data_IF_845350468139
#
_entry.id   IF_845350468139
#
_cell.length_a   1.000
_cell.length_b   1.000
_cell.length_c   1.000
_cell.angle_alpha   90.00
_cell.angle_beta   90.00
_cell.angle_gamma   90.00
#
_symmetry.space_group_name_H-M   'P 1'
#
loop_
_entity.id
_entity.type
_entity.pdbx_description
1 polymer ?
#
# COMPACT_ATOMS: atom_id res chain seq x y z
N UNK A 1 -2.55 14.13 9.38
CA UNK A 1 -3.59 13.48 8.23
C UNK A 1 -3.69 12.33 6.85
N UNK A 2 -4.40 11.20 6.90
CA UNK A 2 -4.15 10.30 6.24
C UNK A 2 -3.79 11.01 4.68
N UNK A 3 -3.14 9.54 3.65
CA UNK A 3 -3.31 10.48 2.25
C UNK A 3 -4.66 9.96 1.32
N UNK A 4 -5.40 10.97 1.10
CA UNK A 4 -6.47 10.51 0.68
C UNK A 4 -6.95 11.33 -0.56
N UNK A 5 -7.45 10.84 -1.82
CA UNK A 5 -8.19 9.43 -1.91
C UNK A 5 -7.20 8.58 -2.04
N UNK A 6 -7.40 7.25 -1.57
CA UNK A 6 -7.08 5.89 -2.03
C UNK A 6 -6.42 5.54 -3.33
N UNK A 7 -7.77 5.85 -4.15
CA UNK A 7 -7.93 5.41 -5.72
C UNK A 7 -8.96 6.31 -6.54
N UNK A 8 -8.63 6.65 -7.84
CA UNK A 8 -9.62 7.27 -8.33
C UNK A 8 -9.79 6.44 -9.75
N UNK A 9 -11.38 6.42 -9.72
CA UNK A 9 -11.83 5.37 -10.68
C UNK A 9 -12.36 6.43 -12.14
N UNK A 10 -12.93 6.38 -13.05
CA UNK A 10 -13.91 7.36 -14.28
C UNK A 10 -15.13 7.47 -13.27
N UNK A 11 -15.43 8.40 -13.19
CA UNK A 11 -16.94 9.36 -12.84
C UNK A 11 -17.48 9.82 -13.78
N UNK A 12 -17.69 9.41 -15.14
CA UNK A 12 -18.02 10.61 -16.27
C UNK A 12 -17.09 12.10 -15.90
N UNK A 13 -17.43 12.54 -17.14
CA UNK A 13 -17.05 14.04 -17.41
C UNK A 13 -18.07 15.24 -17.94
N UNK A 14 -17.39 16.14 -17.79
CA UNK A 14 -18.13 17.36 -18.46
C UNK A 14 -17.84 17.82 -19.30
N UNK A 15 -18.26 18.31 -20.11
CA UNK A 15 -18.57 19.11 -21.47
C UNK A 15 -17.68 20.50 -21.15
N UNK A 16 -17.21 21.23 -21.67
CA UNK A 16 -16.51 22.44 -21.89
C UNK A 16 -16.75 23.22 -23.12
N UNK A 17 -17.44 24.44 -23.40
CA UNK A 17 -17.54 25.31 -24.53
C UNK A 17 -16.89 26.31 -24.62
N UNK A 18 -16.89 27.69 -25.13
CA UNK A 18 -16.83 28.79 -24.59
C UNK A 18 -17.16 29.75 -23.62
N UNK A 19 -18.39 29.03 -22.72
CA UNK A 19 -19.31 29.80 -22.23
C UNK A 19 -19.08 29.03 -20.65
N UNK A 20 -18.84 28.08 -20.61
CA UNK A 20 -18.84 27.25 -19.45
C UNK A 20 -18.42 26.08 -19.47
N UNK A 21 -19.49 25.17 -18.21
CA UNK A 21 -18.50 23.76 -18.31
C UNK A 21 -20.21 22.74 -17.95
N UNK A 22 -20.92 21.64 -18.47
CA UNK A 22 -21.75 21.35 -18.05
C UNK A 22 -21.75 19.63 -18.52
N UNK A 23 -22.98 19.46 -17.17
CA UNK A 23 -22.82 17.98 -17.19
C UNK A 23 -23.63 17.45 -18.69
N UNK A 24 -23.32 16.79 -19.30
CA UNK A 24 -24.02 15.87 -20.93
C UNK A 24 -23.74 14.23 -20.37
N UNK A 25 -25.25 13.94 -20.69
CA UNK A 25 -25.60 12.67 -20.48
C UNK A 25 -24.30 11.56 -21.11
N UNK A 26 -24.17 11.80 -22.46
CA UNK A 26 -23.37 10.79 -23.21
C UNK A 26 -21.86 10.57 -22.25
N UNK A 27 -21.38 11.79 -21.85
CA UNK A 27 -20.14 11.86 -20.87
C UNK A 27 -20.42 11.02 -19.71
N UNK A 28 -21.47 10.67 -19.10
CA UNK A 28 -22.14 10.47 -18.05
C UNK A 28 -22.17 8.65 -18.19
N UNK A 29 -21.70 7.79 -16.69
CA UNK A 29 -21.82 6.57 -17.16
C UNK A 29 -23.27 6.26 -16.91
N UNK A 30 -23.85 4.79 -17.49
CA UNK A 30 -25.24 4.41 -17.95
C UNK A 30 -25.64 3.59 -16.51
N UNK A 31 -26.12 3.18 -16.03
CA UNK A 31 -26.74 2.52 -14.97
C UNK A 31 -28.16 2.40 -14.78
N UNK A 32 -29.16 1.23 -14.05
CA UNK A 32 -29.89 1.12 -13.85
C UNK A 32 -31.13 2.02 -13.39
N UNK A 33 -32.26 2.31 -13.96
CA UNK A 33 -33.08 3.22 -12.78
C UNK A 33 -34.12 2.65 -11.66
N UNK A 34 -34.31 3.36 -10.70
CA UNK A 34 -35.18 3.32 -9.43
C UNK A 34 -36.08 2.31 -9.97
N UNK A 35 -37.51 3.03 -10.97
CA UNK A 35 -38.49 2.69 -11.13
C UNK A 35 -38.34 2.21 -12.51
N UNK A 36 -38.29 0.76 -13.16
CA UNK A 36 -38.09 0.03 -14.16
C UNK A 36 -38.75 0.35 -15.06
N UNK A 37 -40.66 0.48 -14.61
CA UNK A 37 -41.19 0.57 -15.39
C UNK A 37 -41.71 1.88 -15.79
N UNK A 38 -40.94 3.37 -15.57
CA UNK A 38 -40.97 4.47 -15.66
C UNK A 38 -40.08 4.72 -16.76
N UNK A 39 -38.93 4.02 -16.79
CA UNK A 39 -37.59 4.14 -17.09
C UNK A 39 -36.79 2.57 -17.15
N UNK A 40 -36.02 2.30 -18.38
CA UNK A 40 -35.32 1.59 -17.49
C UNK A 40 -33.75 1.60 -17.09
N UNK A 41 -33.07 2.96 -17.79
CA UNK A 41 -31.76 3.35 -17.74
C UNK A 41 -31.38 4.91 -17.49
N UNK A 42 -30.46 5.02 -16.46
CA UNK A 42 -30.15 6.86 -16.27
C UNK A 42 -28.77 6.76 -16.16
N UNK A 43 -28.09 8.25 -15.94
CA UNK A 43 -26.75 8.45 -15.92
C UNK A 43 -26.69 8.69 -14.81
N UNK A 44 -25.22 8.73 -14.15
CA UNK A 44 -24.90 9.21 -13.09
C UNK A 44 -23.43 8.91 -13.12
N UNK A 45 -22.71 9.94 -12.55
CA UNK A 45 -21.57 10.63 -11.99
C UNK A 45 -20.70 11.03 -11.35
N UNK A 46 -19.64 11.70 -11.32
CA UNK A 46 -18.41 11.88 -10.27
C UNK A 46 -18.22 11.08 -9.86
N UNK A 47 -18.11 11.13 -8.18
CA UNK A 47 -17.29 10.11 -6.64
C UNK A 47 -18.51 8.77 -6.96
N UNK A 48 -20.09 9.23 -6.91
CA UNK A 48 -20.97 8.29 -6.71
C UNK A 48 -20.22 7.04 -7.70
N UNK A 49 -20.40 7.56 -9.02
CA UNK A 49 -20.15 6.47 -10.72
C UNK A 49 -18.90 5.87 -10.22
N UNK A 50 -17.57 6.21 -9.97
CA UNK A 50 -16.26 6.39 -9.25
C UNK A 50 -16.00 5.15 -8.51
N UNK A 51 -17.49 5.41 -7.28
CA UNK A 51 -17.30 4.65 -5.71
C UNK A 51 -18.03 3.27 -6.56
N UNK A 52 -19.35 2.92 -7.30
CA UNK A 52 -19.60 1.94 -8.00
C UNK A 52 -18.91 1.08 -9.17
N UNK A 53 -18.02 1.71 -9.64
CA UNK A 53 -16.59 0.80 -10.46
C UNK A 53 -15.66 0.34 -9.18
N UNK A 54 -15.15 1.11 -8.24
CA UNK A 54 -14.58 0.62 -7.12
C UNK A 54 -15.14 -0.46 -6.64
N UNK A 55 -16.29 -0.58 -6.50
CA UNK A 55 -16.98 -1.30 -5.53
C UNK A 55 -17.01 -2.78 -6.28
N UNK A 56 -17.10 -2.40 -8.13
CA UNK A 56 -17.30 -3.60 -8.76
C UNK A 56 -16.01 -4.58 -8.93
N UNK A 57 -14.86 -3.30 -8.96
CA UNK A 57 -13.88 -3.76 -8.62
C UNK A 57 -13.45 -4.78 -7.91
N UNK A 58 -13.38 -4.68 -7.19
CA UNK A 58 -13.19 -5.16 -5.43
C UNK A 58 -14.53 -6.58 -5.40
N UNK A 59 -15.26 -6.60 -5.67
CA UNK A 59 -16.08 -7.70 -6.04
C UNK A 59 -15.35 -8.73 -7.00
N UNK A 60 -15.10 -8.64 -8.21
CA UNK A 60 -14.46 -9.00 -9.16
C UNK A 60 -13.46 -9.40 -8.61
N UNK A 61 -12.62 -9.29 -7.54
CA UNK A 61 -11.29 -9.78 -6.77
C UNK A 61 -11.62 -10.80 -5.63
N UNK A 62 -12.83 -10.13 -5.51
CA UNK A 62 -13.61 -11.31 -4.04
C UNK A 62 -13.61 -12.51 -4.70
N UNK A 63 -14.57 -12.55 -6.14
CA UNK A 63 -14.93 -13.44 -6.52
C UNK A 63 -13.86 -14.58 -7.02
N UNK A 64 -13.10 -13.79 -7.44
CA UNK A 64 -11.91 -14.61 -7.55
C UNK A 64 -11.15 -15.34 -6.89
N UNK A 65 -10.68 -14.43 -5.99
CA UNK A 65 -9.63 -14.85 -4.33
C UNK A 65 -11.13 -15.11 -3.82
N UNK A 66 -12.09 -15.82 -3.02
CA UNK A 66 -12.91 -16.05 -2.26
C UNK A 66 -11.91 -15.91 -0.62
N UNK A 67 -11.13 -16.21 -0.52
CA UNK A 67 -10.70 -16.91 0.75
C UNK A 67 -9.49 -15.65 1.47
N UNK A 68 -9.26 -14.49 0.85
CA UNK A 68 -8.30 -13.43 0.74
C UNK A 68 -8.99 -12.56 1.36
N UNK A 69 -8.53 -11.86 3.14
CA UNK A 69 -8.53 -10.74 3.93
C UNK A 69 -9.69 -9.23 2.60
N UNK A 70 -10.18 -8.85 3.66
CA UNK A 70 -10.41 -7.09 3.05
C UNK A 70 -9.51 -6.26 3.32
N UNK A 71 -8.46 -6.39 3.87
CA UNK A 71 -7.11 -5.89 3.86
C UNK A 71 -6.56 -6.33 2.52
N UNK A 72 -6.66 -7.46 2.37
CA UNK A 72 -5.59 -7.87 1.03
C UNK A 72 -5.97 -7.61 0.14
N UNK A 73 -7.58 -7.75 -0.16
CA UNK A 73 -8.49 -7.08 -1.40
C UNK A 73 -8.24 -5.47 -1.82
N UNK A 74 -8.34 -4.57 -0.63
CA UNK A 74 -7.40 -3.72 -0.81
C UNK A 74 -6.40 -3.36 -1.30
N UNK A 75 -5.32 -3.81 -0.19
CA UNK A 75 -4.20 -3.75 -0.84
C UNK A 75 -3.84 -4.10 -2.28
N UNK A 76 -4.44 -5.30 -2.95
CA UNK A 76 -4.15 -5.80 -4.17
C UNK A 76 -4.80 -4.36 -5.06
N UNK A 77 -6.40 -4.32 -5.24
CA UNK A 77 -6.83 -2.75 -5.44
C UNK A 77 -5.42 -1.22 -5.75
N UNK A 78 -5.14 -1.39 -4.23
CA UNK A 78 -3.89 -0.17 -4.38
C UNK A 78 -2.95 -0.31 -5.10
N UNK A 79 -1.70 -1.83 -5.09
CA UNK A 79 -1.16 -2.50 -5.64
C UNK A 79 -0.94 -2.06 -6.86
N UNK A 80 -2.22 -2.07 -7.68
CA UNK A 80 -1.98 -2.20 -9.12
C UNK A 80 -2.28 -1.03 -9.87
N UNK A 81 -2.55 0.06 -9.01
CA UNK A 81 -3.14 1.06 -9.10
C UNK A 81 -1.77 2.22 -9.87
N UNK A 82 -1.62 2.58 -11.35
CA UNK A 82 -1.19 3.64 -11.70
C UNK A 82 -1.64 4.87 -11.94
N UNK A 83 -0.39 6.21 -12.26
CA UNK A 83 -1.27 7.07 -12.62
C UNK A 83 -0.81 7.37 -14.20
N UNK A 84 -2.01 7.57 -14.64
CA UNK A 84 -1.86 8.08 -15.89
C UNK A 84 -0.85 9.05 -16.64
N UNK A 85 -0.69 8.96 -17.69
CA UNK A 85 -0.06 10.40 -18.43
C UNK A 85 -0.81 11.26 -17.89
N UNK A 86 -1.71 11.95 -17.95
CA UNK A 86 -2.47 12.87 -17.88
C UNK A 86 -2.58 13.31 -16.40
N UNK A 87 -2.62 12.63 -15.33
CA UNK A 87 -2.48 12.55 -13.76
C UNK A 87 -1.07 13.32 -13.34
N UNK A 88 0.11 12.63 -14.64
CA UNK A 88 1.28 12.56 -14.39
C UNK A 88 1.89 14.20 -14.81
N UNK A 89 1.44 14.67 -15.17
CA UNK A 89 1.18 15.75 -16.79
C UNK A 89 0.78 16.99 -15.99
N UNK A 90 -0.62 17.18 -15.41
CA UNK A 90 -0.94 17.95 -14.29
C UNK A 90 0.13 18.44 -13.19
N UNK A 91 1.14 17.95 -12.98
CA UNK A 91 1.48 18.31 -11.77
C UNK A 91 2.87 17.96 -12.54
N UNK A 92 3.44 17.90 -13.50
CA UNK A 92 4.63 18.58 -13.80
C UNK A 92 5.82 19.32 -13.43
N UNK A 93 4.60 20.47 -14.01
CA UNK A 93 6.05 21.97 -13.59
C UNK A 93 5.88 22.13 -12.23
N UNK A 94 6.04 21.19 -11.03
CA UNK A 94 6.15 21.64 -10.00
C UNK A 94 7.08 20.51 -8.91
N UNK A 95 8.21 21.61 -8.75
CA UNK A 95 9.26 20.93 -7.64
C UNK A 95 9.84 19.60 -7.83
N UNK A 96 11.06 19.16 -6.91
CA UNK A 96 11.24 17.62 -6.69
C UNK A 96 10.32 16.81 -6.88
N UNK A 97 10.74 15.43 -7.38
CA UNK A 97 10.40 14.34 -8.51
C UNK A 97 9.24 13.80 -6.59
N UNK A 98 9.98 13.71 -5.69
CA UNK A 98 8.79 13.53 -4.76
C UNK A 98 7.90 14.00 -4.27
N UNK A 99 7.96 15.80 -4.03
CA UNK A 99 6.65 16.51 -4.13
C UNK A 99 5.88 16.27 -5.00
N UNK A 100 6.49 16.01 -6.46
CA UNK A 100 5.28 16.19 -7.74
C UNK A 100 4.73 14.79 -6.65
N UNK A 101 4.88 13.41 -6.59
CA UNK A 101 4.24 12.14 -6.22
C UNK A 101 3.13 12.58 -5.14
N UNK A 102 3.66 13.29 -4.08
CA UNK A 102 2.99 13.71 -2.75
C UNK A 102 1.56 14.51 -3.62
N UNK A 103 2.10 15.57 -4.39
CA UNK A 103 0.75 16.47 -4.96
C UNK A 103 -0.24 15.53 -5.40
N UNK A 104 0.09 15.05 -6.54
CA UNK A 104 -0.71 13.59 -7.17
C UNK A 104 -1.21 12.53 -6.23
N UNK A 105 -0.46 12.13 -4.98
CA UNK A 105 -0.98 11.39 -4.20
C UNK A 105 -2.50 11.95 -3.07
N UNK A 106 -2.46 13.39 -3.29
CA UNK A 106 -3.43 14.01 -2.52
C UNK A 106 -4.13 14.37 -3.44
N UNK A 107 -4.12 14.35 -4.54
CA UNK A 107 -5.70 14.88 -5.51
C UNK A 107 -5.91 13.54 -5.81
N UNK A 108 -5.26 12.56 -6.15
CA UNK A 108 -5.62 11.21 -7.78
C UNK A 108 -5.58 10.07 -6.27
N UNK A 109 -5.03 10.30 -5.18
CA UNK A 109 -4.52 9.03 -4.75
C UNK A 109 -3.35 8.24 -5.47
N UNK A 110 -3.37 6.93 -5.30
CA UNK A 110 -2.50 6.01 -6.24
C UNK A 110 -2.87 5.75 -7.34
N UNK A 111 -3.58 6.47 -8.07
CA UNK A 111 -4.04 6.43 -9.36
C UNK A 111 -5.28 5.61 -9.72
N UNK A 112 -5.05 5.06 -11.01
CA UNK A 112 -6.25 4.09 -11.42
C UNK A 112 -5.81 2.50 -11.15
N UNK A 113 -6.37 1.75 -10.49
CA UNK A 113 -6.10 0.66 -10.39
C UNK A 113 -6.70 -0.40 -11.62
N UNK A 114 -5.77 -1.36 -11.92
CA UNK A 114 -5.42 -2.15 -13.18
C UNK A 114 -6.27 -3.64 -12.87
N UNK A 115 -7.20 -4.19 -13.30
CA UNK A 115 -7.97 -5.17 -12.87
C UNK A 115 -7.34 -6.70 -13.61
N UNK A 116 -6.54 -6.55 -14.48
CA UNK A 116 -5.86 -7.51 -14.76
C UNK A 116 -4.43 -7.73 -14.30
N UNK A 117 -4.22 -6.65 -13.65
CA UNK A 117 -2.69 -6.52 -13.03
C UNK A 117 -3.22 -7.22 -11.65
N UNK A 118 -4.18 -6.66 -10.50
CA UNK A 118 -4.99 -7.36 -9.87
C UNK A 118 -4.95 -8.90 -9.65
N UNK A 119 -5.44 -9.38 -10.55
CA UNK A 119 -5.57 -10.63 -10.98
C UNK A 119 -4.51 -11.54 -11.16
N UNK A 120 -3.82 -11.03 -11.95
CA UNK A 120 -2.27 -11.80 -12.76
C UNK A 120 -0.99 -11.65 -11.69
N UNK A 121 -1.47 -10.53 -10.81
CA UNK A 121 0.14 -10.21 -10.03
C UNK A 121 0.14 -11.62 -8.99
N UNK A 122 -0.81 -12.97 -9.63
CA UNK A 122 -0.44 -13.86 -8.60
C UNK A 122 0.34 -15.08 -9.87
N UNK A 123 0.30 -14.44 -10.91
CA UNK A 123 0.72 -15.19 -12.24
C UNK A 123 1.87 -14.72 -13.19
N UNK A 124 2.10 -13.65 -13.55
CA UNK A 124 3.28 -13.15 -14.15
C UNK A 124 4.99 -11.72 -13.66
N UNK A 125 4.13 -11.35 -12.34
CA UNK A 125 4.94 -10.45 -11.89
C UNK A 125 5.16 -10.82 -10.21
N UNK A 126 6.58 -11.29 -10.20
CA UNK A 126 6.97 -12.04 -8.79
C UNK A 126 6.12 -11.29 -7.74
N UNK A 127 5.25 -11.62 -6.78
CA UNK A 127 4.59 -11.11 -6.32
C UNK A 127 4.80 -11.81 -4.67
N UNK A 128 4.66 -11.73 -3.77
CA UNK A 128 4.39 -12.08 -2.30
C UNK A 128 3.23 -11.40 -2.09
N UNK A 129 2.54 -11.98 -1.49
CA UNK A 129 1.11 -12.29 -0.69
C UNK A 129 0.84 -12.67 0.64
N UNK A 130 1.29 -11.62 1.72
CA UNK A 130 1.17 -12.52 3.16
C UNK A 130 0.25 -11.80 3.93
N UNK A 131 -0.75 -12.63 4.53
CA UNK A 131 -1.86 -12.45 5.52
C UNK A 131 -1.61 -12.77 7.01
N UNK A 132 -1.02 -12.08 8.27
CA UNK A 132 -0.73 -12.18 9.20
C UNK A 132 -1.29 -11.38 10.31
N UNK A 133 -1.39 -11.78 11.68
CA UNK A 133 -2.04 -11.10 12.56
C UNK A 133 -0.54 -10.81 13.55
N UNK A 134 -0.40 -9.42 13.85
CA UNK A 134 0.74 -8.99 15.37
C UNK A 134 -0.01 -8.69 16.57
N UNK A 135 0.73 -8.19 17.02
CA UNK A 135 0.42 -8.06 18.75
C UNK A 135 1.48 -5.94 18.60
N UNK A 136 0.66 -5.59 18.54
CA UNK A 136 1.60 -4.21 18.06
C UNK A 136 2.60 -3.94 19.76
N UNK A 137 1.68 -3.97 20.63
CA UNK A 137 2.13 -3.45 22.06
C UNK A 137 1.96 -4.36 23.30
N UNK A 138 2.36 -4.34 24.01
CA UNK A 138 2.41 -4.57 25.24
C UNK A 138 2.50 -3.98 26.78
N UNK A 139 1.96 -4.11 27.91
CA UNK A 139 2.47 -3.43 29.33
C UNK A 139 3.57 -4.06 29.45
N UNK A 140 4.32 -3.31 29.82
CA UNK A 140 6.41 -3.71 30.45
C UNK A 140 5.98 -3.55 31.87
N UNK A 141 6.90 -4.03 32.16
CA UNK A 141 7.24 -4.14 33.62
C UNK A 141 7.54 -2.49 34.13
N UNK A 142 7.02 -1.88 35.15
CA UNK A 142 6.54 -0.20 35.32
C UNK A 142 5.24 0.29 34.90
N UNK A 143 4.66 -0.58 34.31
CA UNK A 143 3.34 0.12 33.96
C UNK A 143 3.20 0.70 32.60
N UNK A 144 4.55 0.94 31.82
CA UNK A 144 4.65 1.34 30.47
C UNK A 144 4.21 0.42 29.49
N UNK A 145 3.30 1.24 28.74
CA UNK A 145 2.69 0.37 27.21
C UNK A 145 3.92 0.77 26.33
N UNK A 146 5.03 -0.50 25.76
CA UNK A 146 5.32 -0.28 24.82
C UNK A 146 5.59 -0.98 23.73
N UNK A 147 6.29 -1.35 22.78
CA UNK A 147 5.88 -2.39 20.94
C UNK A 147 6.27 -3.37 21.56
N UNK A 148 5.62 -4.48 20.88
CA UNK A 148 5.71 -6.12 21.23
C UNK A 148 6.51 -6.95 20.05
N UNK A 149 5.70 -7.04 19.03
CA UNK A 149 5.89 -7.98 17.94
C UNK A 149 6.72 -6.83 16.74
N UNK A 150 7.56 -7.39 16.34
CA UNK A 150 7.96 -7.63 14.78
C UNK A 150 8.03 -8.53 13.75
N UNK A 151 6.90 -8.24 12.75
CA UNK A 151 7.57 -9.46 11.97
C UNK A 151 8.47 -9.04 10.63
N UNK A 152 9.49 -10.30 10.37
CA UNK A 152 10.38 -10.09 8.95
C UNK A 152 10.17 -11.22 8.28
N UNK A 153 9.49 -10.85 7.02
CA UNK A 153 9.32 -11.88 5.96
C UNK A 153 10.44 -11.69 4.79
N UNK A 154 11.33 -12.81 4.96
CA UNK A 154 11.90 -13.21 3.45
C UNK A 154 11.19 -12.46 2.28
N UNK A 155 11.79 -12.35 1.38
CA UNK A 155 11.32 -12.05 0.40
C UNK A 155 12.09 -13.09 -0.82
N UNK A 156 11.04 -13.87 -1.56
CA UNK A 156 11.61 -14.91 -2.24
C UNK A 156 12.33 -14.54 -3.94
N UNK A 157 13.45 -13.47 -3.63
CA UNK A 157 13.49 -13.19 -4.86
C UNK A 157 14.49 -13.98 -5.38
N UNK A 158 14.44 -14.29 -7.07
CA UNK A 158 15.72 -15.15 -7.52
C UNK A 158 17.05 -14.47 -7.68
N UNK A 159 17.63 -14.34 -6.85
CA UNK A 159 18.94 -13.69 -6.40
C UNK A 159 19.94 -13.65 -7.72
N UNK A 160 19.61 -14.78 -8.42
CA UNK A 160 20.35 -15.26 -10.01
C UNK A 160 19.76 -14.53 -10.88
N UNK A 161 18.64 -14.41 -11.07
CA UNK A 161 18.10 -13.80 -12.70
C UNK A 161 18.26 -12.28 -11.85
N UNK A 162 18.18 -11.76 -10.48
CA UNK A 162 18.43 -10.31 -10.77
C UNK A 162 20.02 -9.72 -10.91
N UNK A 163 20.73 -10.98 -10.58
CA UNK A 163 21.90 -10.61 -10.83
C UNK A 163 22.41 -10.39 -12.38
N UNK A 164 22.35 -11.64 -12.87
CA UNK A 164 21.66 -11.59 -14.48
C UNK A 164 21.00 -10.52 -15.41
N UNK A 165 20.46 -10.10 -14.75
CA UNK A 165 19.64 -8.54 -15.24
C UNK A 165 20.72 -7.26 -15.25
N UNK A 166 21.74 -7.45 -13.53
CA UNK A 166 22.71 -6.89 -13.89
C UNK A 166 22.49 -5.20 -13.46
N UNK A 167 23.09 -4.58 -14.34
CA UNK A 167 22.68 -2.86 -14.35
C UNK A 167 21.32 -2.39 -14.45
N UNK A 168 20.39 -2.66 -14.80
CA UNK A 168 18.99 -2.34 -15.62
C UNK A 168 18.49 -2.48 -14.43
N UNK A 169 17.35 -1.05 -14.54
CA UNK A 169 16.88 -0.36 -13.40
C UNK A 169 15.33 -1.28 -13.22
N UNK A 170 15.28 -1.27 -12.24
CA UNK A 170 14.03 -2.29 -11.54
C UNK A 170 13.25 -1.39 -10.41
N UNK A 171 11.65 -1.63 -10.33
CA UNK A 171 11.01 -1.28 -9.68
C UNK A 171 10.52 -2.59 -8.59
N UNK A 172 10.72 -2.07 -7.15
CA UNK A 172 10.07 -2.75 -6.16
C UNK A 172 9.25 -2.30 -5.57
N UNK A 173 7.50 -2.46 -5.84
CA UNK A 173 6.41 -2.15 -4.98
C UNK A 173 6.07 -2.45 -4.04
N UNK A 174 5.95 -1.90 -2.89
CA UNK A 174 5.39 -2.26 -1.82
C UNK A 174 4.05 -1.88 -1.00
N UNK A 175 2.95 -2.56 -1.01
CA UNK A 175 1.73 -2.44 -0.38
C UNK A 175 1.49 -3.03 0.88
N UNK A 176 1.40 -2.17 1.99
CA UNK A 176 0.85 -2.77 3.68
C UNK A 176 -0.59 -1.80 3.92
N UNK A 177 -1.46 -3.08 4.27
CA UNK A 177 -2.63 -2.93 4.23
C UNK A 177 -3.51 -3.20 5.76
N UNK A 178 -3.68 -2.20 6.16
CA UNK A 178 -4.70 -3.07 7.66
C UNK A 178 -5.71 -1.77 8.16
N UNK A 179 -6.94 -2.72 8.90
CA UNK A 179 -7.90 -1.65 9.62
C UNK A 179 -7.39 -1.23 11.01
N UNK A 180 -7.93 0.26 10.98
CA UNK A 180 -8.10 0.54 12.29
C UNK A 180 -8.76 0.54 13.05
N UNK A 181 -9.06 0.65 14.45
CA UNK A 181 -9.84 0.51 14.91
C UNK A 181 -10.28 2.01 15.55
N UNK A 182 -10.72 2.75 15.25
CA UNK A 182 -10.89 4.41 15.31
C UNK A 182 -11.22 4.42 16.71
N UNK A 183 -10.58 5.73 17.36
CA UNK A 183 -11.00 6.14 19.39
C UNK A 183 -12.34 6.38 19.06
N UNK A 184 -12.73 5.48 20.30
CA UNK A 184 -14.07 5.68 20.59
C UNK A 184 -14.48 7.14 21.72
N UNK A 185 -13.82 7.97 21.61
CA UNK A 185 -14.36 8.89 22.14
C UNK A 185 -14.51 9.86 21.45
N UNK A 186 -16.41 10.51 21.41
CA UNK A 186 -16.43 11.98 21.49
C UNK A 186 -15.56 13.48 21.22
N UNK A 187 -14.87 12.83 22.39
CA UNK A 187 -14.09 14.21 22.55
C UNK A 187 -12.48 14.19 21.22
N UNK A 188 -12.74 15.24 20.43
CA UNK A 188 -11.83 16.22 19.82
C UNK A 188 -10.32 15.79 20.48
N UNK A 189 -9.70 14.86 20.38
CA UNK A 189 -8.55 14.88 21.48
C UNK A 189 -7.24 15.07 20.20
N UNK A 190 -6.91 16.18 20.65
CA UNK A 190 -6.07 16.76 19.69
C UNK A 190 -4.48 16.19 19.82
N UNK A 191 -3.88 15.40 18.48
CA UNK A 191 -2.92 15.03 18.18
C UNK A 191 -2.73 14.07 17.30
N UNK A 192 -1.61 13.64 16.66
CA UNK A 192 -1.76 12.88 15.74
C UNK A 192 -1.65 11.52 15.49
N UNK A 193 -2.05 10.61 17.03
CA UNK A 193 -2.53 9.31 17.10
C UNK A 193 -3.05 9.25 18.20
N UNK A 194 -3.84 10.65 17.88
CA UNK A 194 -5.35 10.02 19.09
C UNK A 194 -6.70 9.68 18.40
N UNK A 195 -6.44 9.30 16.81
CA UNK A 195 -7.74 8.46 16.12
C UNK A 195 -7.22 6.96 15.73
N UNK A 196 -6.16 6.57 15.04
CA UNK A 196 -5.74 4.84 14.89
C UNK A 196 -5.36 4.66 16.00
N UNK A 197 -5.89 3.07 15.97
CA UNK A 197 -5.85 2.38 17.26
C UNK A 197 -4.19 2.09 17.07
N UNK A 198 -3.51 1.36 16.20
CA UNK A 198 -2.49 1.59 16.02
C UNK A 198 -1.64 1.97 14.14
N UNK A 199 -0.44 2.13 14.45
CA UNK A 199 -0.12 1.95 12.87
C UNK A 199 0.96 0.99 12.39
N UNK A 200 0.62 0.49 11.59
CA UNK A 200 1.60 -0.19 10.77
C UNK A 200 3.07 0.31 9.99
N UNK A 201 4.58 0.42 10.29
CA UNK A 201 5.00 0.63 8.94
C UNK A 201 5.87 -0.70 8.44
N UNK A 202 6.24 -0.78 7.34
CA UNK A 202 7.29 -1.34 6.69
C UNK A 202 8.70 -0.53 6.35
N UNK A 203 9.87 -1.58 6.10
CA UNK A 203 11.21 -1.20 5.83
C UNK A 203 11.46 -2.42 5.29
N UNK A 204 12.88 -2.05 4.15
CA UNK A 204 13.42 -3.33 3.45
C UNK A 204 14.47 -3.07 4.17
N UNK A 205 15.59 -4.23 4.00
CA UNK A 205 17.25 -4.24 4.38
C UNK A 205 17.50 -3.66 3.27
N UNK A 206 18.25 -2.73 3.70
CA UNK A 206 18.63 -2.16 2.46
C UNK A 206 20.24 -3.80 2.16
N UNK A 207 21.19 -2.99 0.85
CA UNK A 207 21.67 -3.92 0.13
C UNK A 207 22.98 -4.65 0.71
N UNK A 208 23.85 -3.59 1.39
CA UNK A 208 24.80 -3.71 1.91
C UNK A 208 25.06 -3.80 3.51
N UNK A 209 23.35 -3.57 4.51
CA UNK A 209 23.45 -3.87 5.78
C UNK A 209 22.87 -5.49 6.14
N UNK A 210 23.63 -5.95 7.36
CA UNK A 210 23.43 -6.99 7.86
C UNK A 210 21.81 -7.11 8.25
N UNK A 211 21.39 -8.33 8.59
CA UNK A 211 20.18 -9.05 9.41
C UNK A 211 20.20 -8.44 10.73
N UNK A 212 21.38 -8.28 11.88
CA UNK A 212 21.34 -7.97 12.85
C UNK A 212 21.39 -6.34 12.70
N UNK A 213 21.47 -5.73 11.87
CA UNK A 213 21.90 -4.14 11.70
C UNK A 213 20.70 -3.55 11.62
N UNK A 214 19.92 -4.32 10.48
CA UNK A 214 18.42 -4.19 9.49
C UNK A 214 17.44 -4.24 11.23
N UNK A 215 17.63 -5.45 11.89
CA UNK A 215 17.04 -5.59 12.63
C UNK A 215 17.57 -3.95 14.47
N UNK A 216 18.20 -3.65 14.25
CA UNK A 216 18.95 -2.60 14.72
C UNK A 216 18.44 -1.64 14.93
N UNK A 217 18.47 -1.09 13.47
CA UNK A 217 17.50 -0.04 12.69
C UNK A 217 16.11 0.05 12.97
N UNK A 218 15.65 -0.87 12.66
CA UNK A 218 13.62 -1.39 12.89
C UNK A 218 13.52 -0.77 14.25
N UNK A 219 14.23 -1.70 14.87
CA UNK A 219 14.00 -1.34 16.63
C UNK A 219 14.25 0.39 17.00
N UNK A 220 15.37 0.89 16.61
CA UNK A 220 16.02 2.27 16.74
C UNK A 220 14.18 3.18 16.02
N UNK A 221 14.16 2.82 14.77
CA UNK A 221 12.78 3.94 14.14
C UNK A 221 11.81 3.63 15.04
N UNK A 222 11.63 2.12 15.51
CA UNK A 222 10.53 2.07 15.91
C UNK A 222 9.82 2.92 17.73
N UNK A 223 11.47 2.94 18.42
CA UNK A 223 11.50 4.09 19.37
C UNK A 223 11.46 5.26 19.19
N UNK A 224 12.30 5.83 18.25
CA UNK A 224 11.84 7.16 17.61
C UNK A 224 10.55 7.61 17.28
N UNK A 225 9.78 6.73 16.62
CA UNK A 225 8.11 6.43 16.33
C UNK A 225 7.51 7.07 17.80
N UNK A 226 7.80 6.43 18.88
CA UNK A 226 7.24 6.53 19.93
C UNK A 226 7.51 8.16 20.53
N UNK A 227 8.49 8.73 20.91
CA UNK A 227 9.06 9.97 20.81
C UNK A 227 8.58 11.20 20.16
N UNK A 228 7.45 10.39 18.88
CA UNK A 228 7.13 11.17 17.59
C UNK A 228 8.55 12.22 16.87
N UNK A 229 9.61 12.00 16.98
CA UNK A 229 10.89 11.82 16.42
C UNK A 229 10.76 11.15 15.30
N UNK A 230 11.15 11.58 13.80
CA UNK A 230 10.99 10.74 12.67
C UNK A 230 12.65 11.18 12.41
N UNK A 231 13.67 10.72 12.98
CA UNK A 231 15.09 10.73 13.02
C UNK A 231 15.32 10.38 11.38
N UNK A 232 16.91 10.85 10.49
CA UNK A 232 17.41 10.17 10.14
C UNK A 232 17.17 10.19 8.63
N UNK A 233 17.85 10.27 7.47
CA UNK A 233 17.53 10.41 6.00
C UNK A 233 16.77 9.21 5.66
N UNK A 234 15.68 10.11 4.55
CA UNK A 234 15.05 9.27 3.71
C UNK A 234 15.80 8.60 2.61
N UNK A 235 15.52 7.21 2.18
CA UNK A 235 16.26 6.48 1.54
C UNK A 235 15.99 7.47 0.08
N UNK A 236 16.69 7.80 -0.72
CA UNK A 236 16.26 8.79 -1.89
C UNK A 236 15.72 7.84 -2.80
N UNK A 237 15.61 6.73 -3.27
CA UNK A 237 15.76 5.73 -4.14
C UNK A 237 13.82 5.15 -4.00
N UNK A 238 13.56 5.51 -2.43
CA UNK A 238 11.70 5.21 -2.52
C UNK A 238 11.20 6.83 -3.33
N UNK A 239 10.12 6.55 -3.89
CA UNK A 239 9.04 7.51 -4.11
C UNK A 239 8.63 8.25 -3.80
N UNK A 240 7.93 8.13 -2.37
CA UNK A 240 7.46 8.48 -0.93
C UNK A 240 8.09 8.61 -0.05
N UNK A 241 8.98 7.45 0.29
CA UNK A 241 9.87 7.67 1.81
C UNK A 241 9.25 7.21 2.88
N UNK A 242 9.70 8.14 3.44
CA UNK A 242 8.81 8.25 5.13
C UNK A 242 7.45 8.85 5.06
N UNK A 243 6.93 9.79 3.74
CA UNK A 243 6.02 10.33 3.76
C UNK A 243 5.03 9.16 3.27
N UNK A 244 4.76 8.16 2.72
CA UNK A 244 4.39 6.72 2.55
C UNK A 244 3.41 6.57 3.92
N UNK A 245 3.88 6.54 4.94
CA UNK A 245 3.35 6.20 6.37
C UNK A 245 2.09 7.06 6.79
N UNK A 246 1.22 7.17 5.85
CA UNK A 246 0.09 8.40 6.70
C UNK A 246 -1.24 7.58 5.84
N UNK A 247 -1.44 6.84 6.92
CA UNK A 247 -3.35 6.19 7.19
C UNK A 247 -2.91 4.73 7.31
N UNK A 248 -3.60 3.96 7.29
CA UNK A 248 -3.74 2.45 6.96
C UNK A 248 -4.07 1.80 5.58
N UNK A 249 -2.98 2.68 4.66
CA UNK A 249 -2.56 1.67 3.45
C UNK A 249 -1.45 2.36 3.23
N UNK A 250 -0.31 1.63 2.86
CA UNK A 250 0.53 2.25 2.32
C UNK A 250 1.43 1.52 1.13
N UNK A 251 1.26 2.15 0.13
CA UNK A 251 1.72 1.71 -0.97
C UNK A 251 2.87 3.08 -1.50
N UNK A 252 4.75 1.94 -1.99
CA UNK A 252 5.55 3.29 -2.11
C UNK A 252 6.27 2.03 -3.20
N UNK A 253 7.12 2.91 -3.63
CA UNK A 253 7.72 2.02 -5.27
C UNK A 253 9.26 2.99 -5.13
N UNK A 254 10.86 1.44 -4.92
CA UNK A 254 11.62 1.88 -4.81
C UNK A 254 12.28 1.47 -6.26
N UNK A 255 13.07 2.25 -6.80
CA UNK A 255 13.30 2.40 -8.17
C UNK A 255 15.28 2.16 -7.78
N UNK A 256 15.78 0.75 -8.21
CA UNK A 256 17.18 1.01 -8.40
C UNK A 256 17.78 -0.15 -9.37
N UNK A 257 19.28 -0.21 -9.32
CA UNK A 257 19.67 -1.82 -10.25
C UNK A 257 19.34 -3.02 -9.26
N UNK A 258 18.99 -3.89 -10.48
CA UNK A 258 18.84 -5.16 -10.00
C UNK A 258 19.33 -6.30 -9.51
N UNK A 259 20.50 -5.76 -9.24
CA UNK A 259 21.90 -6.40 -8.46
C UNK A 259 21.43 -5.91 -7.04
N UNK A 260 21.21 -4.50 -6.88
CA UNK A 260 21.01 -4.13 -5.54
C UNK A 260 19.73 -4.79 -5.02
N UNK A 261 18.81 -4.67 -5.83
CA UNK A 261 17.28 -5.47 -5.65
C UNK A 261 17.65 -6.56 -4.58
N UNK A 262 18.58 -7.69 -5.64
CA UNK A 262 19.07 -9.31 -4.85
C UNK A 262 19.40 -9.10 -3.67
N UNK A 263 19.74 -8.26 -3.14
CA UNK A 263 20.22 -8.12 -1.81
C UNK A 263 19.56 -7.62 -0.31
N UNK A 264 18.57 -6.59 -0.73
CA UNK A 264 17.71 -6.46 0.19
C UNK A 264 16.67 -7.04 0.31
N UNK A 265 16.88 -9.04 0.91
CA UNK A 265 15.65 -9.93 1.20
C UNK A 265 14.94 -10.17 1.66
N UNK A 266 15.49 -8.93 2.55
CA UNK A 266 14.24 -8.63 3.96
C UNK A 266 13.30 -7.74 3.95
N UNK A 267 12.02 -8.11 4.49
CA UNK A 267 10.65 -6.99 5.03
C UNK A 267 10.78 -6.93 6.36
N UNK A 268 10.40 -5.58 7.17
CA UNK A 268 9.72 -5.74 8.55
C UNK A 268 8.49 -4.77 8.54
N UNK A 269 7.54 -5.90 8.76
CA UNK A 269 6.30 -4.85 9.32
C UNK A 269 6.58 -4.97 11.22
N UNK A 270 6.24 -3.47 11.55
CA UNK A 270 6.82 -3.33 12.90
C UNK A 270 5.47 -2.17 13.16
N UNK A 271 4.84 -1.58 14.75
CA UNK A 271 4.34 -0.83 15.22
C UNK A 271 4.96 0.23 15.44
N UNK A 272 4.16 1.17 14.79
CA UNK A 272 4.30 2.49 15.80
C UNK A 272 3.52 3.29 16.18
N UNK A 273 3.02 4.66 16.70
CA UNK A 273 2.01 5.09 17.66
C UNK A 273 0.69 4.88 17.49
N UNK A 274 -0.25 4.66 18.38
CA UNK A 274 -1.44 4.64 18.46
C UNK A 274 -2.34 4.73 19.37
N UNK A 275 -3.56 4.77 19.61
CA UNK A 275 -4.74 5.00 20.61
C UNK A 275 -4.22 3.51 21.79
N UNK A 276 -4.48 2.70 21.20
CA UNK A 276 -4.07 1.39 22.02
C UNK A 276 -2.84 1.29 22.90
N UNK A 277 -2.15 1.79 22.89
CA UNK A 277 -1.03 2.25 23.78
C UNK A 277 -1.10 4.11 24.18
N UNK A 278 -1.53 4.91 24.00
CA UNK A 278 -1.54 6.05 24.85
C UNK A 278 -2.81 6.36 25.55
N UNK A 279 -3.68 4.76 25.31
CA UNK A 279 -4.92 5.42 26.58
C UNK A 279 -4.97 3.87 27.19
N UNK A 280 -3.79 3.72 28.29
CA UNK A 280 -3.71 2.33 28.91
C UNK A 280 -5.00 2.54 29.60
N UNK A 281 -6.32 3.09 30.15
CA UNK A 281 -7.20 3.32 30.73
C UNK A 281 -8.14 2.16 30.25
N UNK A 282 -8.12 2.10 28.26
CA UNK A 282 -8.77 1.51 27.76
C UNK A 282 -8.58 -0.25 27.29
N UNK A 283 -7.22 -0.35 28.28
CA UNK A 283 -6.74 -1.77 28.31
C UNK A 283 -6.74 -2.53 26.82
N UNK A 284 -6.66 -1.42 25.69
CA UNK A 284 -6.53 -2.23 24.38
C UNK A 284 -5.00 -2.68 23.92
N UNK A 285 -4.28 -2.37 24.77
CA UNK A 285 -2.89 -2.91 24.34
C UNK A 285 -1.84 -4.26 23.84
N UNK A 286 -3.41 -5.03 24.40
CA UNK A 286 -2.68 -6.57 24.04
C UNK A 286 -3.83 -7.19 23.17
N UNK A 287 -4.57 -6.25 22.30
CA UNK A 287 -5.52 -6.46 21.54
C UNK A 287 -3.87 -7.01 20.29
N UNK A 288 -4.74 -7.65 19.23
CA UNK A 288 -3.91 -8.52 17.85
C UNK A 288 -4.85 -7.67 16.53
N UNK A 289 -3.75 -7.48 15.76
CA UNK A 289 -4.01 -6.49 14.53
C UNK A 289 -3.53 -7.62 13.22
N UNK A 290 -4.28 -7.62 12.41
CA UNK A 290 -4.50 -7.84 11.14
C UNK A 290 -3.77 -7.26 10.29
N UNK A 291 -2.82 -7.88 8.71
CA UNK A 291 -2.33 -7.12 8.63
C UNK A 291 -2.34 -7.71 6.85
N UNK A 292 -2.56 -7.41 5.50
CA UNK A 292 -1.63 -7.68 4.20
C UNK A 292 -0.79 -6.81 3.99
N UNK A 293 0.52 -7.93 3.52
CA UNK A 293 1.72 -7.53 2.93
C UNK A 293 1.47 -7.57 1.67
N UNK A 294 1.65 -6.93 0.49
CA UNK A 294 2.02 -7.08 -0.98
C UNK A 294 2.94 -6.57 -1.64
N UNK A 295 3.77 -7.91 -2.42
CA UNK A 295 5.23 -6.64 -2.49
C UNK A 295 4.94 -7.32 -4.00
N UNK A 296 6.05 -6.70 -5.26
CA UNK A 296 6.06 -7.33 -6.20
C UNK A 296 7.18 -6.47 -6.90
N UNK A 297 8.17 -7.30 -8.24
CA UNK A 297 9.03 -6.71 -8.32
C UNK A 297 8.72 -6.56 -10.30
N UNK A 298 8.98 -5.37 -10.87
CA UNK A 298 9.07 -5.00 -12.13
C UNK A 298 10.74 -4.69 -12.98
N UNK A 299 10.61 -5.28 -13.90
CA UNK A 299 11.70 -4.69 -14.84
C UNK A 299 11.29 -3.97 -16.14
N UNK A 300 11.18 -2.59 -16.05
CA UNK A 300 10.64 -2.26 -17.30
C UNK A 300 10.78 -2.37 -18.89
N UNK A 301 12.17 -2.25 -18.76
CA UNK A 301 12.92 -2.45 -20.04
C UNK A 301 13.31 -3.88 -20.37
N UNK A 302 13.02 -5.10 -19.94
CA UNK A 302 13.24 -6.81 -19.99
C UNK A 302 12.07 -7.26 -20.08
N UNK A 303 11.80 -7.77 -20.45
CA UNK A 303 11.22 -9.21 -21.09
C UNK A 303 11.63 -10.42 -19.92
N UNK A 304 11.88 -10.38 -18.86
CA UNK A 304 12.33 -11.30 -18.24
C UNK A 304 11.50 -12.20 -17.25
N UNK A 305 11.02 -13.72 -17.23
CA UNK A 305 10.52 -14.29 -16.70
C UNK A 305 10.81 -14.54 -15.70
N UNK A 306 10.81 -13.79 -14.58
CA UNK A 306 10.91 -13.73 -12.98
C UNK A 306 10.01 -14.92 -12.63
N UNK A 307 8.74 -14.81 -12.77
CA UNK A 307 7.84 -15.67 -12.10
C UNK A 307 8.42 -17.09 -12.08
N UNK A 308 8.61 -17.94 -12.72
CA UNK A 308 9.34 -18.95 -13.11
C UNK A 308 10.08 -19.47 -12.39
N UNK A 309 11.23 -18.83 -12.72
CA UNK A 309 12.72 -18.57 -11.31
C UNK A 309 12.33 -18.89 -9.65
N UNK A 310 11.35 -18.41 -9.27
CA UNK A 310 10.65 -18.15 -7.76
C UNK A 310 9.79 -19.19 -8.35
N UNK A 311 8.92 -19.71 -8.05
CA UNK A 311 8.06 -21.02 -8.49
C UNK A 311 9.01 -22.21 -8.19
N UNK A 312 9.80 -22.38 -8.90
CA UNK A 312 11.37 -22.87 -8.31
C UNK A 312 11.40 -22.58 -7.35
N UNK A 313 11.61 -21.80 -6.72
CA UNK A 313 12.66 -21.86 -5.81
C UNK A 313 11.84 -22.36 -4.48
N UNK A 314 10.47 -21.56 -4.34
CA UNK A 314 9.04 -21.72 -3.08
C UNK A 314 8.87 -23.13 -3.58
N UNK A 315 8.67 -24.09 -4.58
CA UNK A 315 8.97 -25.23 -4.33
C UNK A 315 9.71 -26.13 -3.75
N UNK A 316 10.85 -25.53 -3.80
CA UNK A 316 12.58 -26.45 -3.17
C UNK A 316 12.67 -26.04 -1.51
N UNK A 317 12.06 -24.81 -1.36
CA UNK A 317 11.94 -24.43 0.11
C UNK A 317 10.40 -25.29 0.91
N UNK A 318 9.56 -25.85 0.21
CA UNK A 318 8.12 -26.48 0.59
C UNK A 318 8.71 -27.72 0.44
N UNK A 319 9.38 -28.74 -0.22
CA UNK A 319 10.10 -29.84 0.12
C UNK A 319 11.15 -29.80 1.06
N UNK A 320 11.88 -29.00 1.32
CA UNK A 320 13.19 -29.18 2.51
C UNK A 320 12.06 -28.54 3.89
N UNK A 321 10.99 -28.77 4.21
CA UNK A 321 10.52 -27.85 5.10
C UNK A 321 9.36 -29.71 5.82
N UNK A 322 9.50 -30.67 5.19
CA UNK A 322 8.33 -32.16 4.32
C UNK A 322 9.87 -33.14 5.55
#
# INVERSE_FOLDING_TARGET
MPLKPDLVFEGGNVGLDSVGCAGIPSLKLLTTHNTPLDRLFTTFEATSAATALASRFAAELRAEYPDLWPETIRALMVHSADWTDAMCQQFAQKSKARQRALDRLRCVGFGLPDLERSMWSASNTLALIVEDELQPFKKRAGGRIGSREMHLHDLPWPKSALQQIGDIDVELTVTLSYFIEPNPSSRNVAGKYSYASHQLRFDVKRPLESLEDFRRRINREARDAEHGAVNGPSEPDWLLGRERHRGSIHKDIWMGKAAALAERGQIAVYPAMGWWRTRKVLQRYDKKARYALVVSIRAPEVDVDLYNEVLTQVSVQQAVET
#
